data_IF_559627771744
#
_entry.id   IF_559627771744
#
_cell.length_a   1.000
_cell.length_b   1.000
_cell.length_c   1.000
_cell.angle_alpha   90.00
_cell.angle_beta   90.00
_cell.angle_gamma   90.00
#
_symmetry.space_group_name_H-M   'P 1'
#
loop_
_entity.id
_entity.type
_entity.pdbx_description
1 polymer ?
#
# COMPACT_ATOMS: atom_id res chain seq x y z
N UNK A 1 -0.53 24.78 -3.48
CA UNK A 1 0.88 24.67 -2.85
C UNK A 1 1.32 23.66 -2.35
N UNK A 2 2.00 22.82 -2.20
CA UNK A 2 2.69 21.70 -2.00
C UNK A 2 2.50 21.51 -0.71
N UNK A 3 2.37 20.20 0.14
CA UNK A 3 1.51 20.01 1.21
C UNK A 3 2.71 19.90 2.66
N UNK A 4 2.76 20.28 3.63
CA UNK A 4 3.61 20.13 4.68
C UNK A 4 4.26 18.71 4.88
N UNK A 5 5.03 18.45 5.19
CA UNK A 5 5.50 16.75 5.48
C UNK A 5 5.10 16.23 6.82
N UNK A 6 4.50 15.80 7.00
CA UNK A 6 3.88 15.01 8.28
C UNK A 6 4.77 14.18 9.45
N UNK A 7 5.17 15.16 10.79
CA UNK A 7 6.03 14.69 11.78
C UNK A 7 5.59 13.90 12.76
N UNK A 8 4.27 13.27 12.76
CA UNK A 8 3.73 12.51 13.60
C UNK A 8 3.57 10.77 13.33
N UNK A 9 3.08 10.10 14.05
CA UNK A 9 2.42 8.75 13.61
C UNK A 9 0.84 8.74 13.41
N UNK A 10 0.81 10.16 13.49
CA UNK A 10 -1.07 9.73 13.20
C UNK A 10 -0.81 10.87 11.90
N UNK A 11 -1.70 10.53 10.74
CA UNK A 11 -1.21 11.02 9.83
C UNK A 11 -3.16 11.11 9.23
N UNK A 12 -3.27 12.49 8.84
CA UNK A 12 -5.01 12.91 8.25
C UNK A 12 -5.05 13.99 7.24
N UNK A 13 -5.27 12.86 5.94
CA UNK A 13 -5.24 14.02 4.63
C UNK A 13 -6.74 14.41 4.16
N UNK A 14 -6.76 15.61 3.78
CA UNK A 14 -8.16 16.42 3.33
C UNK A 14 -8.41 15.53 2.00
N UNK A 15 -7.93 14.90 0.93
CA UNK A 15 -8.27 14.24 0.05
C UNK A 15 -7.22 13.10 -0.69
N UNK A 16 -7.66 12.34 -1.42
CA UNK A 16 -6.72 11.14 -2.03
C UNK A 16 -5.82 12.39 -3.04
N UNK A 17 -5.24 13.61 -3.79
CA UNK A 17 -4.19 14.18 -4.08
C UNK A 17 -4.17 15.65 -3.92
N UNK A 18 -3.38 16.03 -3.90
CA UNK A 18 -2.88 17.67 -3.47
C UNK A 18 -2.14 18.52 -4.62
N UNK A 19 -2.20 19.58 -4.45
CA UNK A 19 -1.51 20.83 -5.63
C UNK A 19 -3.04 20.66 -6.70
N UNK A 20 -2.85 20.97 -7.82
CA UNK A 20 -3.58 21.09 -9.23
C UNK A 20 -3.53 20.13 -9.84
N UNK A 21 -3.04 18.97 -9.93
CA UNK A 21 -2.10 17.97 -10.64
C UNK A 21 -2.93 16.67 -9.93
N UNK A 22 -3.55 16.16 -10.88
CA UNK A 22 -3.84 14.51 -10.55
C UNK A 22 -3.16 13.33 -10.20
N UNK A 23 -2.65 12.93 -9.34
CA UNK A 23 -1.49 11.46 -8.78
C UNK A 23 -2.42 10.47 -8.93
N UNK A 24 -2.10 9.81 -9.59
CA UNK A 24 -2.52 8.25 -9.93
C UNK A 24 -3.98 8.80 -11.04
N UNK A 25 -4.63 7.76 -11.45
CA UNK A 25 -5.95 7.80 -12.06
C UNK A 25 -6.84 7.90 -11.10
N UNK A 26 -7.65 8.88 -11.18
CA UNK A 26 -8.51 9.38 -10.23
C UNK A 26 -9.80 8.24 -10.47
N UNK A 27 -10.25 7.35 -11.00
CA UNK A 27 -10.94 6.49 -11.41
C UNK A 27 -11.20 5.39 -10.84
N UNK A 28 -9.75 5.12 -10.12
CA UNK A 28 -8.98 3.84 -9.50
C UNK A 28 -9.79 3.49 -7.92
N UNK A 29 -10.61 2.33 -7.92
CA UNK A 29 -11.00 2.18 -6.62
C UNK A 29 -9.80 1.91 -5.49
N UNK A 30 -10.06 2.39 -4.19
CA UNK A 30 -8.50 2.09 -3.69
C UNK A 30 -7.31 2.53 -3.54
N UNK A 31 -7.32 3.95 -3.93
CA UNK A 31 -6.17 4.77 -4.63
C UNK A 31 -5.39 5.06 -3.27
N UNK A 32 -3.88 5.33 -3.44
CA UNK A 32 -3.10 5.33 -2.52
C UNK A 32 -3.22 6.76 -2.37
N UNK A 33 -3.59 7.76 -0.98
CA UNK A 33 -3.40 8.83 -1.03
C UNK A 33 -1.89 9.30 -1.43
N UNK A 34 -1.73 10.27 -2.35
CA UNK A 34 -0.75 11.05 -2.69
C UNK A 34 0.23 11.33 -1.99
N UNK A 35 -0.38 11.80 -0.61
CA UNK A 35 0.26 12.92 0.52
C UNK A 35 1.32 11.44 1.13
N UNK A 36 0.53 10.08 1.15
CA UNK A 36 1.47 9.28 2.16
C UNK A 36 2.86 9.31 1.18
N UNK A 37 2.93 8.62 -0.28
CA UNK A 37 4.17 8.43 -0.93
C UNK A 37 5.12 9.52 -1.25
N UNK A 38 4.27 10.82 -1.35
CA UNK A 38 5.04 12.29 -1.30
C UNK A 38 6.08 12.21 0.45
N UNK A 39 5.28 11.98 1.69
CA UNK A 39 6.14 11.99 2.67
C UNK A 39 7.03 11.13 2.99
N UNK A 40 7.03 9.59 2.48
CA UNK A 40 7.93 8.86 2.25
C UNK A 40 8.86 9.01 1.69
N UNK A 41 8.82 9.35 -0.04
CA UNK A 41 9.91 9.40 -0.39
C UNK A 41 10.81 10.33 -0.32
N UNK A 42 10.13 11.63 0.15
CA UNK A 42 11.27 13.41 0.90
C UNK A 42 12.08 12.32 1.71
N UNK A 43 11.82 11.31 2.92
CA UNK A 43 12.23 11.14 4.37
C UNK A 43 13.46 9.93 3.31
N UNK A 44 12.98 8.98 2.70
CA UNK A 44 13.79 8.19 2.46
C UNK A 44 14.59 7.83 0.91
N UNK A 45 14.12 8.80 0.35
CA UNK A 45 15.02 8.92 -1.29
C UNK A 45 15.77 10.21 -1.45
N UNK A 46 16.77 10.15 -2.72
CA UNK A 46 17.12 11.51 -3.12
C UNK A 46 16.82 11.03 -4.15
N UNK A 47 16.88 12.59 -5.10
CA UNK A 47 16.57 12.83 -6.27
C UNK A 47 17.31 11.64 -7.34
N UNK A 48 16.84 11.27 -8.56
CA UNK A 48 17.36 10.40 -9.33
C UNK A 48 17.47 8.92 -8.94
N UNK A 49 17.27 8.62 -7.62
CA UNK A 49 17.18 6.97 -7.04
C UNK A 49 15.66 6.44 -7.17
N UNK A 50 15.86 5.12 -7.69
CA UNK A 50 14.47 4.40 -8.11
C UNK A 50 14.13 4.05 -6.88
N UNK A 51 12.49 4.30 -7.23
CA UNK A 51 11.47 3.86 -6.46
C UNK A 51 10.97 2.82 -7.14
N UNK A 52 10.36 1.98 -6.50
CA UNK A 52 9.59 0.15 -6.99
C UNK A 52 8.30 0.45 -6.15
N UNK A 53 7.26 -0.28 -7.00
CA UNK A 53 5.92 -0.12 -6.72
C UNK A 53 5.45 -1.61 -7.49
N UNK A 54 5.45 -2.39 -6.80
CA UNK A 54 5.01 -3.98 -7.22
C UNK A 54 3.25 -3.88 -7.13
N UNK A 55 2.52 -3.23 -6.75
CA UNK A 55 1.65 -3.80 -6.94
C UNK A 55 0.61 -2.08 -7.34
N UNK A 56 1.45 -1.26 -8.33
CA UNK A 56 1.12 0.18 -8.62
C UNK A 56 -0.54 0.73 -8.83
N UNK A 57 -1.44 -0.20 -9.37
CA UNK A 57 -2.89 -0.12 -9.09
C UNK A 57 -2.77 1.18 -9.92
N UNK A 58 -3.77 2.18 -9.30
CA UNK A 58 -3.98 3.66 -9.97
C UNK A 58 -2.28 4.45 -10.79
N UNK A 59 -1.32 3.60 -9.95
CA UNK A 59 0.28 4.38 -10.06
C UNK A 59 0.13 5.87 -9.70
N UNK A 60 0.09 6.38 -8.35
CA UNK A 60 0.16 7.47 -7.49
C UNK A 60 1.84 7.05 -7.35
N UNK A 61 2.25 6.68 -7.11
CA UNK A 61 3.67 6.04 -6.25
C UNK A 61 4.56 6.64 -7.66
N UNK A 62 4.09 6.19 -8.95
CA UNK A 62 5.03 6.56 -10.02
C UNK A 62 4.73 8.42 -10.45
N UNK A 63 3.62 8.95 -10.06
CA UNK A 63 3.57 10.48 -10.65
C UNK A 63 4.09 10.84 -9.72
N UNK A 64 4.09 10.76 -8.47
CA UNK A 64 4.74 11.63 -7.09
C UNK A 64 6.33 11.39 -7.37
N UNK A 65 6.58 10.21 -7.58
CA UNK A 65 7.70 9.60 -7.37
C UNK A 65 8.77 10.38 -9.09
N UNK A 66 7.99 10.89 -9.77
CA UNK A 66 8.76 11.68 -11.17
C UNK A 66 8.19 13.37 -10.68
N UNK A 67 7.25 13.79 -10.13
CA UNK A 67 7.00 14.92 -9.73
C UNK A 67 8.58 15.44 -8.44
N UNK A 68 8.78 14.50 -7.89
CA UNK A 68 9.62 14.50 -7.39
C UNK A 68 11.48 14.17 -7.66
N UNK A 69 11.27 14.22 -8.74
CA UNK A 69 12.64 13.77 -9.46
C UNK A 69 13.13 12.65 -9.21
N UNK A 70 12.50 11.61 -8.96
CA UNK A 70 13.06 9.69 -8.81
C UNK A 70 12.29 9.34 -10.36
N UNK A 71 13.26 7.89 -10.08
CA UNK A 71 13.25 7.21 -11.33
C UNK A 71 12.03 6.65 -10.58
N UNK A 72 11.07 5.99 -11.52
CA UNK A 72 10.20 5.27 -10.85
C UNK A 72 9.88 4.18 -11.67
N UNK A 73 9.21 2.82 -11.30
CA UNK A 73 8.50 1.15 -11.74
C UNK A 73 7.96 0.96 -11.34
N UNK A 74 6.50 0.93 -11.57
CA UNK A 74 5.65 0.21 -11.49
C UNK A 74 5.08 -0.95 -12.37
N UNK A 75 4.77 -1.99 -11.58
CA UNK A 75 4.22 -3.49 -11.79
C UNK A 75 3.05 -3.98 -11.34
N UNK A 76 2.33 -4.50 -12.13
CA UNK A 76 0.61 -5.21 -11.62
C UNK A 76 0.20 -6.18 -12.69
N UNK A 77 -0.59 -7.00 -11.99
CA UNK A 77 -1.21 -8.25 -12.92
C UNK A 77 -2.57 -6.89 -13.67
N UNK A 78 -3.13 -6.26 -13.13
CA UNK A 78 -3.96 -5.40 -13.85
C UNK A 78 -3.95 -4.01 -14.87
N UNK A 79 -2.95 -4.43 -15.51
CA UNK A 79 -2.17 -3.21 -16.04
C UNK A 79 -3.46 -1.89 -16.28
N UNK A 80 -3.19 -1.01 -15.55
CA UNK A 80 -4.16 0.31 -15.86
C UNK A 80 -3.69 1.50 -16.43
N UNK A 81 -2.54 1.34 -16.88
CA UNK A 81 -1.80 2.28 -17.18
C UNK A 81 -0.29 1.90 -18.81
N UNK A 82 -0.18 2.57 -19.65
CA UNK A 82 0.85 2.15 -20.18
C UNK A 82 2.31 2.09 -19.66
N UNK A 83 2.47 2.87 -18.41
CA UNK A 83 3.55 3.12 -17.89
C UNK A 83 4.12 1.95 -16.84
N UNK A 84 2.64 0.98 -16.84
CA UNK A 84 2.71 0.11 -15.42
C UNK A 84 3.08 -0.94 -16.42
N UNK A 85 4.01 -2.09 -16.08
CA UNK A 85 4.42 -3.21 -16.48
C UNK A 85 3.64 -4.44 -16.11
N UNK A 86 2.96 -5.33 -16.92
CA UNK A 86 2.29 -6.65 -16.92
C UNK A 86 3.23 -7.48 -15.81
N UNK A 87 3.41 -7.75 -14.62
CA UNK A 87 4.39 -8.70 -13.69
C UNK A 87 3.24 -9.03 -12.70
N UNK A 88 3.68 -10.14 -12.15
CA UNK A 88 3.77 -10.86 -11.18
C UNK A 88 4.72 -9.94 -9.73
N UNK A 89 4.42 -9.71 -8.81
CA UNK A 89 4.70 -9.41 -7.73
C UNK A 89 5.71 -10.54 -6.99
N UNK A 90 5.41 -11.11 -7.22
CA UNK A 90 5.98 -12.53 -6.64
C UNK A 90 7.97 -12.78 -7.00
N UNK A 91 7.55 -12.15 -8.25
CA UNK A 91 8.72 -12.26 -9.30
C UNK A 91 9.49 -11.57 -10.45
N UNK A 92 9.71 -10.16 -9.95
CA UNK A 92 10.20 -9.12 -11.08
C UNK A 92 10.93 -9.36 -11.49
N UNK A 93 10.86 -8.37 -12.45
CA UNK A 93 12.36 -8.43 -13.89
C UNK A 93 13.46 -7.26 -13.39
N UNK A 94 13.80 -7.31 -12.25
CA UNK A 94 14.89 -6.92 -11.56
C UNK A 94 15.76 -7.54 -11.11
N UNK A 95 17.15 -7.07 -11.33
CA UNK A 95 18.05 -7.35 -10.64
C UNK A 95 18.38 -7.26 -9.20
N UNK A 96 18.95 -7.99 -8.37
CA UNK A 96 18.82 -7.87 -6.98
C UNK A 96 19.64 -6.88 -6.33
N UNK A 97 18.95 -5.76 -5.11
CA UNK A 97 19.70 -4.73 -4.81
C UNK A 97 19.56 -3.30 -5.58
N UNK A 98 18.78 -2.87 -6.69
CA UNK A 98 18.23 -1.84 -7.51
C UNK A 98 17.47 -0.82 -6.84
N UNK A 99 16.34 -1.44 -6.17
CA UNK A 99 15.63 -0.17 -5.71
C UNK A 99 16.18 0.63 -4.34
N UNK A 100 15.95 1.90 -4.46
CA UNK A 100 15.96 2.58 -3.00
C UNK A 100 14.91 2.96 -2.28
N UNK A 101 13.99 2.59 -2.57
CA UNK A 101 12.68 2.56 -1.96
C UNK A 101 11.38 1.78 -2.71
N UNK A 102 10.96 1.04 -1.81
CA UNK A 102 9.52 0.24 -2.73
C UNK A 102 8.42 0.32 -1.57
N UNK A 103 7.24 0.66 -2.13
CA UNK A 103 6.23 0.92 -1.96
C UNK A 103 5.44 -0.31 -2.20
N UNK A 104 4.81 -0.55 -1.14
CA UNK A 104 3.96 -1.88 -1.13
C UNK A 104 2.25 -1.26 -0.61
N UNK A 105 1.35 -1.71 -1.66
CA UNK A 105 -0.17 -1.25 -1.21
C UNK A 105 -1.06 -2.51 -1.75
N UNK A 106 -0.72 -3.88 -0.89
CA UNK A 106 -1.70 -5.26 -1.77
C UNK A 106 -2.97 -5.15 -2.01
N UNK A 107 -3.46 -6.15 -2.06
CA UNK A 107 -4.92 -6.31 -2.37
C UNK A 107 -4.68 -7.05 -1.01
N UNK A 108 -6.11 -6.78 0.08
CA UNK A 108 -6.28 -7.50 1.27
C UNK A 108 -8.04 -8.19 1.61
N UNK A 109 -8.95 -7.48 0.50
CA UNK A 109 -10.00 -7.83 1.01
C UNK A 109 -10.76 -8.50 -0.90
N UNK A 110 -11.42 -9.76 -0.25
CA UNK A 110 -11.96 -10.34 -1.07
C UNK A 110 -13.45 -9.69 -1.77
N UNK A 111 -14.04 -8.41 -1.17
CA UNK A 111 -15.16 -7.69 -1.31
C UNK A 111 -14.66 -6.69 -2.81
N UNK A 112 -13.44 -6.66 -3.01
CA UNK A 112 -13.11 -5.87 -4.05
C UNK A 112 -12.76 -7.00 -5.18
N UNK A 113 -13.67 -6.37 -6.75
CA UNK A 113 -12.32 -7.66 -7.69
C UNK A 113 -11.36 -6.84 -8.30
N UNK A 114 -10.07 -6.70 -7.64
CA UNK A 114 -8.74 -6.12 -8.42
C UNK A 114 -8.17 -6.95 -9.67
N UNK A 115 -8.66 -7.82 -10.53
CA UNK A 115 -8.11 -8.28 -11.37
C UNK A 115 -9.14 -9.87 -12.00
N UNK A 116 -9.07 -10.01 -12.94
CA UNK A 116 -9.50 -11.04 -14.03
C UNK A 116 -7.93 -12.32 -13.78
N UNK A 117 -6.69 -11.96 -13.22
CA UNK A 117 -5.98 -12.37 -13.96
C UNK A 117 -5.83 -13.48 -12.60
N UNK A 118 -5.29 -14.89 -12.97
CA UNK A 118 -5.43 -16.03 -11.82
C UNK A 118 -4.46 -15.67 -10.96
N UNK A 119 -3.64 -14.97 -11.03
CA UNK A 119 -1.93 -14.73 -10.12
C UNK A 119 -2.70 -13.93 -9.42
N UNK A 120 -3.58 -12.99 -9.35
CA UNK A 120 -4.09 -11.57 -8.62
C UNK A 120 -4.02 -12.20 -6.42
N UNK A 121 -3.31 -11.78 -6.40
CA UNK A 121 -3.51 -12.33 -4.58
C UNK A 121 -4.62 -11.68 -3.92
N UNK A 122 -5.29 -10.87 -4.74
CA UNK A 122 -6.61 -10.08 -4.26
C UNK A 122 -7.96 -10.99 -4.40
N UNK A 123 -7.61 -12.08 -4.75
CA UNK A 123 -8.37 -13.29 -5.24
C UNK A 123 -8.03 -14.23 -3.94
N UNK A 124 -7.50 -14.29 -3.68
CA UNK A 124 -7.29 -15.05 -1.87
C UNK A 124 -7.44 -14.88 -0.80
N UNK A 125 -8.42 -14.97 0.26
CA UNK A 125 -9.14 -14.65 1.00
C UNK A 125 -7.83 -14.39 2.05
N UNK A 126 -7.86 -13.28 3.18
CA UNK A 126 -6.83 -12.80 3.95
C UNK A 126 -7.83 -13.96 5.42
N UNK A 127 -8.64 -14.54 5.56
CA UNK A 127 -8.94 -15.36 6.50
C UNK A 127 -8.62 -16.91 6.33
N UNK A 128 -7.76 -17.09 5.09
CA UNK A 128 -6.66 -18.12 4.70
C UNK A 128 -5.32 -18.15 4.90
N UNK A 129 -4.72 -19.23 5.36
CA UNK A 129 -2.95 -19.27 5.32
C UNK A 129 -2.47 -18.78 3.55
N UNK A 130 -3.07 -18.71 2.68
CA UNK A 130 -2.67 -19.11 1.43
C UNK A 130 -2.29 -17.46 0.99
N UNK A 131 -3.01 -16.90 1.40
CA UNK A 131 -2.97 -15.31 1.17
C UNK A 131 -1.86 -14.61 1.23
N UNK A 132 -1.46 -15.50 2.87
CA UNK A 132 -0.16 -14.91 3.59
C UNK A 132 0.84 -15.28 3.46
N UNK A 133 1.34 -16.56 2.16
CA UNK A 133 1.90 -17.63 1.55
C UNK A 133 2.74 -16.77 0.74
N UNK A 134 1.04 -15.96 -0.11
CA UNK A 134 1.73 -15.52 -1.60
C UNK A 134 2.07 -14.06 -0.83
N UNK A 135 1.89 -13.75 0.04
CA UNK A 135 2.25 -12.08 0.65
C UNK A 135 3.61 -12.33 1.02
N UNK A 136 4.17 -13.55 1.45
CA UNK A 136 5.51 -13.99 2.13
C UNK A 136 6.31 -14.18 0.51
N UNK A 137 6.35 -14.41 -0.46
CA UNK A 137 6.87 -14.46 -1.60
C UNK A 137 6.82 -13.19 -1.98
N UNK A 138 6.24 -12.29 -2.54
CA UNK A 138 5.78 -11.04 -2.33
C UNK A 138 6.91 -10.42 -1.40
N UNK A 139 6.99 -10.19 -0.13
CA UNK A 139 7.84 -9.40 0.80
C UNK A 139 9.43 -10.06 0.69
N UNK A 140 9.72 -11.88 0.23
CA UNK A 140 11.07 -12.16 -0.21
C UNK A 140 11.28 -11.43 -1.21
N UNK A 141 10.63 -11.08 -2.32
CA UNK A 141 10.66 -10.37 -3.67
C UNK A 141 11.16 -9.41 -3.40
N UNK A 142 10.38 -8.29 -2.68
CA UNK A 142 10.90 -6.77 -1.94
C UNK A 142 12.41 -6.62 -1.52
N UNK A 143 12.96 -7.55 -0.61
CA UNK A 143 13.72 -7.78 0.16
C UNK A 143 14.89 -8.13 -0.63
N UNK A 144 14.35 -8.98 -1.89
CA UNK A 144 15.73 -9.27 -2.89
C UNK A 144 16.13 -8.15 -3.94
N UNK A 145 15.26 -6.92 -4.22
CA UNK A 145 15.49 -5.65 -4.69
C UNK A 145 15.68 -4.84 -4.30
N UNK A 146 15.67 -4.58 -3.05
CA UNK A 146 16.00 -3.23 -2.25
C UNK A 146 16.88 -3.15 -2.04
N UNK A 147 17.97 -2.23 -1.88
CA UNK A 147 19.28 -2.49 -1.68
C UNK A 147 20.09 -2.16 0.05
N UNK A 148 20.83 -2.87 0.25
CA UNK A 148 20.92 -2.69 1.58
C UNK A 148 20.99 -1.23 2.56
N UNK A 149 20.22 -1.46 3.71
CA UNK A 149 20.03 -0.17 4.35
C UNK A 149 18.90 0.95 3.86
N UNK A 150 18.32 0.38 3.11
CA UNK A 150 17.05 1.14 2.00
C UNK A 150 16.21 1.11 3.20
N UNK A 151 14.85 1.45 2.60
CA UNK A 151 13.49 1.10 3.10
C UNK A 151 12.39 1.19 2.25
N UNK A 152 11.63 -0.22 2.74
CA UNK A 152 10.28 0.14 1.99
C UNK A 152 8.88 0.47 2.95
N UNK A 153 8.10 0.70 2.47
CA UNK A 153 6.48 0.77 3.60
C UNK A 153 5.64 -0.10 2.41
N UNK A 154 4.42 -0.87 3.60
CA UNK A 154 3.24 -1.75 3.28
C UNK A 154 2.69 -0.54 4.41
N UNK A 155 1.35 -0.79 3.01
CA UNK A 155 0.00 0.49 3.94
C UNK A 155 -0.86 -0.63 3.49
N UNK A 156 -1.85 -0.96 4.67
CA UNK A 156 -2.99 -2.31 4.81
C UNK A 156 -4.09 -1.19 5.68
N UNK A 157 -5.21 -2.00 5.53
CA UNK A 157 -6.03 -2.20 7.11
C UNK A 157 -6.57 -3.37 7.16
N UNK A 158 -6.81 -3.69 8.14
CA UNK A 158 -7.39 -4.82 8.66
C UNK A 158 -9.41 -4.74 7.85
N UNK A 159 -9.65 -6.04 7.91
CA UNK A 159 -11.02 -6.91 7.40
C UNK A 159 -11.69 -6.86 8.43
N UNK A 160 -13.24 -6.78 8.33
CA UNK A 160 -14.38 -7.30 9.66
C UNK A 160 -15.11 -6.97 8.05
N UNK A 161 -16.07 -8.40 7.92
CA UNK A 161 -17.34 -8.64 7.62
C UNK A 161 -18.30 -9.59 8.83
N UNK A 162 -19.42 -8.57 8.79
CA UNK A 162 -20.28 -9.41 9.40
C UNK A 162 -20.50 -10.85 8.88
N UNK A 163 -20.99 -11.72 10.60
CA UNK A 163 -20.95 -13.24 10.17
C UNK A 163 -19.82 -13.79 9.95
N UNK A 164 -18.88 -13.28 9.40
CA UNK A 164 -16.93 -13.49 9.67
C UNK A 164 -16.01 -13.40 10.77
N UNK A 165 -14.91 -13.90 11.25
CA UNK A 165 -14.18 -13.76 12.10
C UNK A 165 -13.23 -12.07 11.63
N UNK A 166 -13.33 -11.27 12.83
CA UNK A 166 -12.04 -10.59 12.00
C UNK A 166 -11.08 -10.70 11.75
N UNK A 167 -10.13 -10.16 10.88
CA UNK A 167 -9.11 -10.14 9.84
C UNK A 167 -7.89 -9.06 10.43
N UNK A 168 -6.84 -9.79 11.17
CA UNK A 168 -6.01 -8.73 11.87
C UNK A 168 -4.60 -8.52 10.77
N UNK A 169 -5.31 -8.24 9.50
CA UNK A 169 -4.38 -8.58 8.33
C UNK A 169 -3.08 -7.57 8.74
N UNK A 170 -3.16 -6.25 9.18
CA UNK A 170 -2.24 -5.52 9.61
C UNK A 170 -1.47 -6.49 10.56
N UNK A 171 -1.59 -6.66 11.70
CA UNK A 171 -0.43 -7.70 12.67
C UNK A 171 -0.05 -8.69 12.22
N UNK A 172 -0.79 -9.23 10.99
CA UNK A 172 -0.59 -10.48 10.36
C UNK A 172 0.75 -10.43 9.68
N UNK A 173 0.68 -9.10 8.53
CA UNK A 173 1.56 -8.64 7.56
C UNK A 173 2.74 -8.32 8.25
N UNK A 174 2.59 -7.31 9.41
CA UNK A 174 3.91 -7.09 10.05
C UNK A 174 4.59 -8.12 10.68
N UNK A 175 4.29 -9.18 11.76
CA UNK A 175 5.01 -9.93 11.75
C UNK A 175 5.84 -10.82 10.72
N UNK A 176 4.90 -11.00 9.37
CA UNK A 176 6.02 -11.63 8.11
C UNK A 176 6.77 -10.60 7.68
N UNK A 177 6.66 -9.17 8.14
CA UNK A 177 7.91 -8.10 7.65
C UNK A 177 9.00 -8.24 8.90
N UNK A 178 8.71 -7.84 10.08
CA UNK A 178 9.68 -8.27 11.08
C UNK A 178 10.73 -9.30 11.29
N UNK A 179 10.27 -10.56 10.41
CA UNK A 179 11.12 -11.61 10.24
C UNK A 179 12.07 -11.63 8.81
N UNK A 180 12.18 -10.02 8.10
CA UNK A 180 12.72 -10.41 6.54
C UNK A 180 13.41 -8.46 7.16
N UNK A 181 12.96 -7.61 7.70
CA UNK A 181 12.93 -6.25 7.98
C UNK A 181 13.23 -5.79 9.09
N UNK A 182 13.99 -4.82 9.40
CA UNK A 182 14.20 -3.93 10.37
C UNK A 182 12.83 -3.40 11.00
N UNK A 183 11.79 -3.13 11.31
CA UNK A 183 11.03 -2.07 11.88
C UNK A 183 11.08 -0.91 12.45
N UNK A 184 10.94 0.66 11.72
CA UNK A 184 11.17 1.50 11.72
C UNK A 184 9.97 2.31 12.08
N UNK A 185 9.19 2.25 12.35
CA UNK A 185 7.85 2.94 12.61
C UNK A 185 6.32 2.12 11.97
N UNK A 186 5.13 2.87 12.75
CA UNK A 186 4.23 2.09 12.48
C UNK A 186 3.28 3.65 12.63
N UNK A 187 2.87 3.73 11.54
CA UNK A 187 1.64 5.14 10.97
C UNK A 187 0.53 5.04 10.73
N UNK A 188 -0.48 5.35 11.89
CA UNK A 188 -1.80 5.45 11.56
C UNK A 188 -2.33 6.47 11.14
N UNK A 189 -3.04 6.14 9.24
CA UNK A 189 -3.18 6.77 8.68
C UNK A 189 -4.89 6.61 8.31
N UNK A 190 -5.49 8.16 8.70
CA UNK A 190 -7.07 7.90 9.00
C UNK A 190 -7.68 7.82 7.11
N UNK A 191 -9.20 7.01 7.41
CA UNK A 191 -9.68 6.53 6.44
C UNK A 191 -10.76 7.88 6.64
N UNK A 192 -10.87 8.59 5.33
CA UNK A 192 -12.00 9.42 5.00
C UNK A 192 -12.65 8.84 3.66
N UNK A 193 -13.86 7.96 3.92
CA UNK A 193 -14.62 7.31 2.92
C UNK A 193 -16.11 7.52 3.15
N UNK A 194 -17.04 7.94 2.36
CA UNK A 194 -17.95 8.30 2.76
C UNK A 194 -18.91 6.53 3.18
N UNK A 195 -18.57 5.66 3.49
CA UNK A 195 -19.03 4.90 4.26
C UNK A 195 -19.12 5.28 5.79
N UNK A 196 -18.06 5.77 6.18
CA UNK A 196 -17.79 6.76 7.52
C UNK A 196 -18.41 7.41 7.67
N UNK A 197 -19.33 8.32 6.66
CA UNK A 197 -20.40 9.72 7.11
C UNK A 197 -21.68 9.34 6.48
N UNK A 198 -22.15 7.89 6.34
CA UNK A 198 -22.96 7.79 6.12
C UNK A 198 -23.77 6.80 7.71
N UNK A 199 -25.22 7.61 8.06
CA UNK A 199 -25.26 7.32 9.72
C UNK A 199 -26.11 5.63 9.55
N UNK A 200 -26.63 5.26 8.38
CA UNK A 200 -26.84 3.80 8.56
C UNK A 200 -26.04 2.64 8.69
N UNK A 201 -24.09 3.28 8.69
CA UNK A 201 -23.60 2.28 8.77
C UNK A 201 -22.93 2.43 10.00
N UNK A 202 -23.12 3.77 10.67
CA UNK A 202 -23.13 3.60 12.34
C UNK A 202 -24.27 3.40 12.73
N UNK A 203 -25.15 3.17 12.99
CA UNK A 203 -26.21 2.52 13.60
C UNK A 203 -26.11 0.99 13.39
N UNK A 204 -25.86 0.43 12.00
CA UNK A 204 -25.94 -0.43 12.21
C UNK A 204 -24.34 -1.50 13.11
N UNK A 205 -23.30 -0.82 12.97
CA UNK A 205 -22.10 -1.01 13.96
C UNK A 205 -22.69 -0.81 15.34
N UNK A 206 -23.64 -0.33 16.05
CA UNK A 206 -23.91 0.12 17.19
C UNK A 206 -24.53 -1.25 17.61
N UNK A 207 -25.82 -1.54 16.54
CA UNK A 207 -26.96 -2.52 16.83
C UNK A 207 -26.57 -4.10 16.64
N UNK A 208 -25.08 -3.83 15.56
CA UNK A 208 -24.32 -5.27 15.64
C UNK A 208 -23.33 -5.27 16.42
N UNK A 209 -22.77 -4.64 17.44
CA UNK A 209 -21.49 -4.79 18.16
C UNK A 209 -20.31 -4.63 17.56
N UNK A 210 -19.86 -3.96 16.61
CA UNK A 210 -18.94 -3.84 15.96
C UNK A 210 -18.02 -2.59 15.53
N UNK A 211 -17.18 -2.15 15.21
CA UNK A 211 -16.64 -1.23 15.13
C UNK A 211 -16.31 -0.48 13.33
N UNK A 212 -16.41 0.09 12.65
CA UNK A 212 -15.98 0.38 11.33
C UNK A 212 -14.43 0.35 11.21
N UNK A 213 -13.68 0.83 9.88
CA UNK A 213 -12.44 0.81 9.99
C UNK A 213 -12.50 1.97 9.76
N UNK A 214 -11.57 2.90 10.48
CA UNK A 214 -11.45 4.26 10.91
C UNK A 214 -9.95 4.47 10.45
N UNK A 215 -8.87 3.52 10.36
CA UNK A 215 -7.64 4.06 9.88
C UNK A 215 -7.41 2.86 8.81
N UNK A 216 -6.06 2.91 7.96
CA UNK A 216 -4.86 1.76 7.58
C UNK A 216 -3.66 2.09 8.20
N UNK A 217 -3.05 1.17 8.53
CA UNK A 217 -1.59 0.72 8.82
C UNK A 217 -0.69 1.13 7.63
N UNK A 218 0.17 2.13 7.72
CA UNK A 218 1.94 2.31 6.88
C UNK A 218 2.99 1.67 7.91
N UNK A 219 3.23 0.43 7.57
CA UNK A 219 4.75 0.28 8.19
C UNK A 219 5.62 0.49 7.25
N UNK A 220 6.36 0.89 8.09
CA UNK A 220 7.74 1.40 7.74
C UNK A 220 9.10 0.48 7.59
N UNK A 221 9.87 -0.18 6.80
CA UNK A 221 10.62 -1.05 7.30
C UNK A 221 11.81 -0.79 6.64
N UNK A 222 13.22 -1.77 7.15
CA UNK A 222 14.43 -1.37 6.90
C UNK A 222 15.61 -2.68 6.12
N UNK A 223 15.98 -2.66 5.37
CA UNK A 223 16.75 -3.76 5.17
C UNK A 223 17.94 -3.74 5.74
N UNK A 224 18.30 -4.78 6.32
CA UNK A 224 19.51 -4.30 6.71
C UNK A 224 20.66 -4.82 6.05
#
# INVERSE_FOLDING_TARGET
>A
QKPALLTTTLWDFPSQQYGDETQGDKNYRGATPAYIIRNLLHRYTRPKELVVDPMAGSGTTLDVARELNRRALGYDVNVTRKDIFHCDARKLPLEDEKAAFVFLDPPYSTHVHYSDDPRCIGKLSALTPDYYKAMELVLDEVKRILRPGRHMALYVSDSFQKGKPFCPIGFELFQRLSRRFEPVDIICVTRRNTTLDKGNYHKAAVEGNYFLRGFNYLFIMKKA
#
